data_IF_634691889091
#
_entry.id   IF_634691889091
#
_cell.length_a   1.000
_cell.length_b   1.000
_cell.length_c   1.000
_cell.angle_alpha   90.00
_cell.angle_beta   90.00
_cell.angle_gamma   90.00
#
_symmetry.space_group_name_H-M   'P 1'
#
loop_
_entity.id
_entity.type
_entity.pdbx_description
1 polymer ?
#
# COMPACT_ATOMS: atom_id res chain seq x y z
N UNK A 1 -1.77 0.20 10.63
CA UNK A 1 -1.13 -1.34 10.71
C UNK A 1 0.28 -0.55 10.91
N UNK A 2 0.68 -1.40 12.49
CA UNK A 2 2.13 -0.99 13.52
C UNK A 2 3.08 -1.33 12.69
N UNK A 3 4.44 -0.99 13.05
CA UNK A 3 5.20 -1.37 13.28
C UNK A 3 5.49 -1.84 11.59
N UNK A 4 6.86 -2.66 11.42
CA UNK A 4 7.97 -2.63 10.10
C UNK A 4 7.60 -4.21 10.24
N UNK A 5 7.42 -4.92 8.88
CA UNK A 5 7.04 -5.89 8.50
C UNK A 5 8.41 -6.40 7.90
N UNK A 6 8.89 -7.76 7.96
CA UNK A 6 9.99 -8.63 7.49
C UNK A 6 10.64 -8.73 6.07
N UNK A 7 11.49 -8.48 6.03
CA UNK A 7 12.50 -8.22 4.81
C UNK A 7 12.13 -9.48 3.73
N UNK A 8 11.63 -10.37 4.05
CA UNK A 8 11.61 -11.67 3.12
C UNK A 8 10.22 -11.77 2.42
N UNK A 9 8.98 -11.15 2.84
CA UNK A 9 7.75 -11.05 2.40
C UNK A 9 7.63 -10.91 0.83
N UNK A 10 7.14 -11.48 -0.05
CA UNK A 10 6.92 -11.72 -1.57
C UNK A 10 5.21 -11.08 -1.46
N UNK A 11 3.99 -11.84 -0.59
CA UNK A 11 3.09 -11.24 -0.65
C UNK A 11 2.43 -10.98 0.75
N UNK A 12 1.20 -9.97 0.70
CA UNK A 12 1.21 -9.17 1.82
C UNK A 12 -0.53 -9.30 2.14
N UNK A 13 -1.48 -9.82 2.29
CA UNK A 13 -3.03 -9.89 2.26
C UNK A 13 -3.41 -9.44 3.48
N UNK A 14 -3.85 -7.82 3.37
CA UNK A 14 -4.49 -7.69 4.68
C UNK A 14 -5.92 -7.48 4.49
N UNK A 15 -6.39 -7.38 3.98
CA UNK A 15 -8.20 -7.22 2.91
C UNK A 15 -9.05 -7.30 3.97
N UNK A 16 -10.34 -6.53 4.19
CA UNK A 16 -11.50 -6.92 5.38
C UNK A 16 -11.05 -6.49 6.43
N UNK A 17 -10.13 -5.57 6.96
CA UNK A 17 -9.75 -5.20 8.20
C UNK A 17 -10.84 -4.00 8.75
N UNK A 18 -10.26 -3.38 9.65
CA UNK A 18 -10.48 -2.25 10.43
C UNK A 18 -9.50 -1.33 10.49
N UNK A 19 -8.69 -1.13 9.47
CA UNK A 19 -7.51 -0.57 9.27
C UNK A 19 -7.49 1.03 8.90
N UNK A 20 -7.48 2.30 9.65
CA UNK A 20 -7.94 2.74 9.42
C UNK A 20 -6.66 3.96 9.10
N UNK A 21 -5.58 3.37 9.45
CA UNK A 21 -4.37 4.23 8.87
C UNK A 21 -2.92 3.32 8.42
N UNK A 22 -2.02 3.63 7.96
CA UNK A 22 -0.80 3.17 7.84
C UNK A 22 0.13 4.00 8.50
N UNK A 23 1.05 3.30 9.00
CA UNK A 23 2.37 3.66 9.82
C UNK A 23 3.13 4.22 8.49
N UNK A 24 3.46 5.18 8.31
CA UNK A 24 5.00 5.69 7.42
C UNK A 24 6.22 4.35 7.13
N UNK A 25 6.52 3.91 8.10
CA UNK A 25 6.87 3.30 8.46
C UNK A 25 6.88 1.19 8.08
N UNK A 26 5.69 1.39 7.51
CA UNK A 26 5.28 0.14 8.39
C UNK A 26 5.43 -0.70 7.27
N UNK A 27 5.69 -0.69 5.74
CA UNK A 27 6.17 -0.97 4.72
C UNK A 27 7.80 -0.92 4.43
N UNK A 28 8.34 -0.27 5.52
CA UNK A 28 9.56 -0.20 4.85
C UNK A 28 10.66 -1.37 5.05
N UNK A 29 11.30 -1.53 3.80
CA UNK A 29 12.66 -2.40 3.73
C UNK A 29 11.62 -3.75 2.74
N UNK A 30 10.77 -3.96 2.78
CA UNK A 30 10.06 -5.09 1.74
C UNK A 30 10.65 -4.75 0.57
N UNK A 31 11.78 -4.93 0.23
CA UNK A 31 12.00 -4.94 -1.11
C UNK A 31 11.61 -5.35 -1.97
N UNK A 32 11.66 -7.20 -1.67
CA UNK A 32 11.10 -8.17 -2.47
C UNK A 32 9.16 -8.21 -2.67
N UNK A 33 8.73 -7.48 -1.97
CA UNK A 33 7.22 -7.56 -2.46
C UNK A 33 6.58 -7.25 -3.90
N UNK A 34 5.98 -8.42 -3.93
CA UNK A 34 5.01 -8.40 -5.48
C UNK A 34 4.06 -8.05 -5.42
N UNK A 35 3.20 -8.26 -3.85
CA UNK A 35 1.73 -7.84 -3.91
C UNK A 35 1.68 -7.75 -2.86
N UNK A 36 0.28 -6.34 -2.89
CA UNK A 36 0.19 -5.74 -1.38
C UNK A 36 -1.16 -5.50 -1.58
N UNK A 37 -2.27 -6.25 -1.35
CA UNK A 37 -3.62 -6.24 -1.32
C UNK A 37 -4.42 -5.99 0.58
N UNK A 38 -4.23 -4.30 0.40
CA UNK A 38 -4.65 -3.88 1.64
C UNK A 38 -6.61 -3.32 1.61
N UNK A 39 -7.31 -3.71 0.33
CA UNK A 39 -8.32 -3.76 -0.44
C UNK A 39 -9.75 -3.58 0.85
N UNK A 40 -10.33 -2.90 1.02
CA UNK A 40 -11.93 -3.24 1.98
C UNK A 40 -11.01 -3.15 3.17
N UNK A 41 -10.09 -1.65 3.71
CA UNK A 41 -9.94 -1.52 5.03
C UNK A 41 -10.36 0.21 5.15
N UNK A 42 -10.52 1.03 5.77
CA UNK A 42 -11.29 2.38 5.91
C UNK A 42 -9.84 2.99 6.10
N UNK A 43 -9.18 3.58 5.02
CA UNK A 43 -7.89 4.08 5.30
C UNK A 43 -7.80 5.41 5.27
N UNK A 44 -8.83 6.29 4.04
CA UNK A 44 -8.66 7.49 3.53
C UNK A 44 -7.57 8.10 3.31
N UNK A 45 -6.81 8.05 3.61
CA UNK A 45 -5.39 8.81 3.55
C UNK A 45 -4.11 7.89 3.30
N UNK A 46 -3.03 8.23 2.79
CA UNK A 46 -1.65 7.14 2.76
C UNK A 46 -0.83 8.43 2.99
N UNK A 47 0.16 8.12 3.78
CA UNK A 47 1.65 8.97 3.87
C UNK A 47 2.42 9.15 2.69
N UNK A 48 3.02 10.26 2.53
CA UNK A 48 4.24 10.17 1.58
C UNK A 48 5.07 9.11 1.85
N UNK A 49 5.50 8.54 0.45
CA UNK A 49 7.08 7.89 0.51
C UNK A 49 6.26 6.13 1.35
N UNK A 50 5.01 5.82 1.44
CA UNK A 50 4.61 4.74 2.52
C UNK A 50 5.39 4.02 1.40
N UNK A 51 5.27 3.86 0.60
CA UNK A 51 5.82 2.78 -0.54
C UNK A 51 7.14 2.92 -1.18
N UNK A 52 7.74 3.43 -1.06
CA UNK A 52 8.80 3.93 -0.93
C UNK A 52 10.07 2.93 -1.52
N UNK A 53 10.48 1.99 -0.60
CA UNK A 53 11.05 0.86 -0.70
C UNK A 53 10.56 -0.31 -1.76
N UNK A 54 9.30 -0.13 -1.74
CA UNK A 54 8.63 -1.75 -2.59
C UNK A 54 9.04 -1.49 -3.90
N UNK A 55 9.90 -1.45 -4.73
CA UNK A 55 10.67 -1.66 -5.70
C UNK A 55 10.53 -2.73 -6.67
N UNK A 56 10.25 -3.89 -6.40
CA UNK A 56 9.41 -5.28 -6.59
C UNK A 56 8.58 -5.14 -6.45
N UNK A 57 7.49 -4.12 -6.19
CA UNK A 57 6.01 -4.75 -6.22
C UNK A 57 5.55 -4.22 -7.36
N UNK A 58 4.61 -5.32 -7.95
CA UNK A 58 3.77 -5.52 -8.98
C UNK A 58 2.21 -5.16 -9.30
N UNK A 59 1.93 -5.35 -7.72
CA UNK A 59 0.23 -5.51 -7.66
C UNK A 59 0.01 -4.89 -6.47
N UNK A 60 -0.43 -3.43 -6.50
CA UNK A 60 -0.93 -2.64 -5.17
C UNK A 60 -2.57 -2.75 -5.67
N UNK A 61 -2.91 -3.28 -4.83
CA UNK A 61 -4.62 -2.80 -4.60
C UNK A 61 -5.41 -2.72 -2.95
N UNK A 62 -5.73 -1.07 -3.49
CA UNK A 62 -6.44 -0.47 -2.74
C UNK A 62 -7.81 -0.06 -2.83
N UNK A 63 -8.92 -1.02 -3.54
CA UNK A 63 -10.23 -0.69 -3.65
C UNK A 63 -10.99 -0.66 -2.90
N UNK A 64 -11.81 -0.19 -2.60
CA UNK A 64 -12.98 -0.08 -1.12
C UNK A 64 -11.86 0.41 0.35
N UNK A 65 -11.15 1.51 -0.16
CA UNK A 65 -10.45 1.84 0.68
C UNK A 65 -11.02 3.29 1.22
N UNK A 66 -12.22 4.10 1.11
CA UNK A 66 -12.02 5.26 1.46
C UNK A 66 -11.35 6.72 0.80
N UNK A 67 -10.35 6.15 0.40
CA UNK A 67 -9.06 7.17 -0.29
C UNK A 67 -9.66 8.68 -1.69
N UNK A 68 -9.51 9.65 -0.81
CA UNK A 68 -9.89 10.54 -1.15
C UNK A 68 -8.59 11.66 -1.45
N UNK A 69 -7.65 11.51 -1.81
CA UNK A 69 -6.71 11.34 -2.41
C UNK A 69 -5.01 10.75 -2.58
N UNK A 70 -4.49 10.82 -3.23
CA UNK A 70 -3.14 10.57 -3.99
C UNK A 70 -2.30 11.01 -4.56
N UNK A 71 -1.29 11.48 -3.44
CA UNK A 71 0.08 12.14 -4.19
C UNK A 71 1.12 11.90 -4.96
N UNK A 72 1.36 12.20 -6.02
CA UNK A 72 3.24 12.01 -6.32
C UNK A 72 3.76 11.28 -5.88
N UNK A 73 3.71 11.63 -4.44
CA UNK A 73 4.64 11.24 -3.65
C UNK A 73 4.68 10.22 -2.33
N UNK A 74 3.18 9.77 -2.47
CA UNK A 74 2.52 8.83 -1.79
C UNK A 74 3.08 7.46 -2.63
N UNK A 75 3.00 7.39 -4.21
CA UNK A 75 3.56 6.50 -5.12
C UNK A 75 4.80 6.40 -5.39
N UNK A 76 5.92 7.57 -4.94
CA UNK A 76 7.15 6.82 -5.20
C UNK A 76 7.68 5.97 -4.67
N UNK A 77 8.65 5.26 -5.52
CA UNK A 77 9.88 4.05 -5.67
C UNK A 77 9.14 2.42 -6.25
N UNK A 78 7.41 2.94 -6.83
CA UNK A 78 6.64 2.19 -7.39
C UNK A 78 7.33 1.72 -8.59
N UNK A 79 8.33 1.48 -8.95
CA UNK A 79 8.73 1.27 -10.48
C UNK A 79 8.64 0.11 -11.15
N UNK A 80 8.05 -1.16 -10.49
CA UNK A 80 7.88 -2.02 -11.42
C UNK A 80 6.11 -2.59 -11.71
N UNK A 81 5.62 -1.65 -10.83
CA UNK A 81 4.13 -1.85 -10.73
C UNK A 81 3.43 -2.15 -12.52
N UNK A 82 2.74 -3.43 -11.92
CA UNK A 82 1.60 -3.28 -13.60
C UNK A 82 0.42 -3.27 -13.61
N UNK A 83 0.09 -2.81 -12.14
CA UNK A 83 -1.35 -2.76 -11.88
C UNK A 83 -1.34 -1.92 -10.58
N UNK A 84 -1.98 -0.66 -10.74
CA UNK A 84 -2.79 -0.23 -9.37
C UNK A 84 -4.44 -0.25 -9.19
N UNK A 85 -5.25 -1.10 -8.24
CA UNK A 85 -6.42 -0.70 -8.22
C UNK A 85 -6.90 0.18 -7.05
N UNK A 86 -7.74 1.13 -7.72
CA UNK A 86 -7.98 1.89 -7.12
C UNK A 86 -9.63 2.03 -6.93
N UNK A 87 -10.27 0.75 -7.26
CA UNK A 87 -12.48 1.04 -7.54
C UNK A 87 -12.73 1.45 -5.98
N UNK A 88 -13.60 1.88 -6.04
CA UNK A 88 -14.77 2.58 -5.23
C UNK A 88 -13.98 3.25 -4.29
N UNK A 89 -12.96 3.93 -4.12
CA UNK A 89 -12.43 5.29 -3.88
C UNK A 89 -13.21 6.24 -3.63
N UNK A 90 -13.00 7.56 -3.17
CA UNK A 90 -13.81 8.49 -3.20
C UNK A 90 -12.82 9.72 -3.50
N UNK A 91 -11.59 9.30 -4.54
CA UNK A 91 -10.59 9.83 -5.24
C UNK A 91 -11.36 11.16 -6.37
#
# INVERSE_FOLDING_TARGET
LPGTLGANLLHVFIRHNTITSVHPLALKNLQNLRILDISHNPISQLPDFVFRDLHALEYLKLDHCHIQQISDRTLKGLTNVKSIKLNNNEL
#
